data_IF_214063355020
#
_entry.id   IF_214063355020
#
_cell.length_a   1.000
_cell.length_b   1.000
_cell.length_c   1.000
_cell.angle_alpha   90.00
_cell.angle_beta   90.00
_cell.angle_gamma   90.00
#
_symmetry.space_group_name_H-M   'P 1'
#
loop_
_entity.id
_entity.type
_entity.pdbx_description
1 polymer ?
#
# COMPACT_ATOMS: atom_id res chain seq x y z
N UNK A 1 -14.61 1.67 36.47
CA UNK A 1 -14.39 1.19 34.85
C UNK A 1 -13.70 2.18 34.22
N UNK A 2 -13.64 3.27 33.66
CA UNK A 2 -12.75 3.90 33.19
C UNK A 2 -11.32 3.44 32.94
N UNK A 3 -10.55 2.78 33.89
CA UNK A 3 -9.31 2.63 34.14
C UNK A 3 -9.06 2.06 33.15
N UNK A 4 -9.91 0.57 33.13
CA UNK A 4 -9.68 -0.41 31.96
C UNK A 4 -10.13 -0.35 30.68
N UNK A 5 -11.06 0.50 30.33
CA UNK A 5 -11.36 0.90 29.14
C UNK A 5 -9.57 1.56 28.48
N UNK A 6 -9.33 2.74 29.36
CA UNK A 6 -8.08 3.75 28.93
C UNK A 6 -6.80 2.18 28.60
N UNK A 7 -6.78 1.07 29.40
CA UNK A 7 -5.35 0.09 29.28
C UNK A 7 -5.89 -0.40 27.77
N UNK A 8 -7.39 -0.43 27.47
CA UNK A 8 -7.72 -1.90 26.04
C UNK A 8 -7.78 -0.69 25.29
N UNK A 9 -7.58 0.28 25.48
CA UNK A 9 -7.73 1.56 23.74
C UNK A 9 -6.09 1.73 23.42
N UNK A 10 -5.74 1.94 25.09
CA UNK A 10 -4.02 1.75 24.73
C UNK A 10 -3.20 0.56 24.26
N UNK A 11 -3.83 -0.49 24.28
CA UNK A 11 -3.11 -2.13 23.66
C UNK A 11 -4.17 -2.06 22.62
N UNK A 12 -5.07 -1.66 22.31
CA UNK A 12 -5.37 -1.36 20.38
C UNK A 12 -4.52 -0.51 19.46
N UNK A 13 -4.35 0.51 20.31
CA UNK A 13 -3.21 1.61 19.65
C UNK A 13 -1.88 0.99 19.03
N UNK A 14 -2.01 0.25 20.24
CA UNK A 14 -0.11 -0.63 19.89
C UNK A 14 -0.17 -1.35 19.28
N UNK A 15 -1.30 -2.23 19.05
CA UNK A 15 -1.38 -3.24 17.89
C UNK A 15 -1.63 -3.01 16.22
N UNK A 16 -2.14 -1.48 16.35
CA UNK A 16 -2.18 -0.94 15.26
C UNK A 16 -0.90 -0.06 14.70
N UNK A 17 -0.46 0.01 15.78
CA UNK A 17 1.20 1.14 15.04
C UNK A 17 2.21 -0.34 14.97
N UNK A 18 2.23 -1.07 15.41
CA UNK A 18 3.13 -2.19 15.52
C UNK A 18 2.67 -2.91 13.64
N UNK A 19 1.64 -3.24 13.73
CA UNK A 19 0.79 -3.50 12.24
C UNK A 19 1.28 -2.47 10.98
N UNK A 20 1.02 -1.15 11.15
CA UNK A 20 1.68 -0.31 10.50
C UNK A 20 2.61 0.03 10.27
N UNK A 21 3.62 -0.47 10.71
CA UNK A 21 5.05 -0.56 10.96
C UNK A 21 5.85 -1.73 10.16
N UNK A 22 5.07 -2.47 10.10
CA UNK A 22 5.17 -4.16 9.67
C UNK A 22 4.54 -3.71 8.00
N UNK A 23 3.43 -3.40 7.37
CA UNK A 23 3.20 -2.74 6.39
C UNK A 23 4.00 -1.96 5.97
N UNK A 24 4.21 -1.03 6.26
CA UNK A 24 5.12 -0.10 6.06
C UNK A 24 6.65 -0.49 5.79
N UNK A 25 7.67 -1.72 6.82
CA UNK A 25 8.61 -2.09 6.16
C UNK A 25 8.30 -3.02 4.92
N UNK A 26 7.54 -4.00 4.46
CA UNK A 26 7.42 -4.65 3.38
C UNK A 26 7.09 -3.47 2.28
N UNK A 27 5.98 -2.58 2.58
CA UNK A 27 6.16 -1.46 1.04
C UNK A 27 7.61 -0.58 0.67
N UNK A 28 8.27 -0.64 2.04
CA UNK A 28 9.71 0.26 1.96
C UNK A 28 10.88 -0.80 0.70
N UNK A 29 10.69 -2.45 0.95
CA UNK A 29 11.39 -3.14 0.75
C UNK A 29 12.87 -2.70 1.27
N UNK A 30 13.11 -2.18 2.10
CA UNK A 30 14.35 -1.50 2.68
C UNK A 30 15.36 -2.75 4.13
N UNK A 31 16.64 -2.61 2.94
CA UNK A 31 17.14 -3.73 3.80
C UNK A 31 18.25 -3.32 4.98
N UNK A 32 16.90 -3.47 6.11
CA UNK A 32 17.53 -3.09 7.43
C UNK A 32 18.58 -3.28 7.93
N UNK A 33 19.09 -4.69 7.28
CA UNK A 33 20.42 -5.49 7.73
C UNK A 33 21.69 -3.99 7.43
N UNK A 34 21.44 -3.68 6.33
CA UNK A 34 22.76 -2.81 5.83
C UNK A 34 22.18 -1.41 6.26
N UNK A 35 21.74 -1.02 6.46
CA UNK A 35 21.25 0.43 6.82
C UNK A 35 21.08 1.12 8.06
N UNK A 36 20.99 -0.02 9.07
CA UNK A 36 20.80 -0.54 10.66
C UNK A 36 19.24 0.41 10.90
N UNK A 37 19.10 0.95 12.31
CA UNK A 37 17.74 1.15 12.71
C UNK A 37 17.43 2.25 12.82
N UNK A 38 18.75 3.53 12.32
CA UNK A 38 18.72 4.99 11.77
C UNK A 38 17.90 5.35 10.89
N UNK A 39 17.03 4.11 9.98
CA UNK A 39 17.04 4.82 9.10
C UNK A 39 15.72 5.30 8.86
N UNK A 40 14.93 5.94 9.48
CA UNK A 40 13.52 6.18 9.40
C UNK A 40 12.84 7.05 8.28
N UNK A 41 14.24 8.47 7.98
CA UNK A 41 14.19 9.03 6.81
C UNK A 41 13.90 8.68 5.92
N UNK A 42 15.07 7.86 5.13
CA UNK A 42 15.27 7.04 3.60
C UNK A 42 13.96 5.84 3.68
N UNK A 43 13.40 5.45 5.08
CA UNK A 43 12.17 4.76 4.88
C UNK A 43 11.07 5.67 4.12
N UNK A 44 10.75 6.44 4.72
CA UNK A 44 9.88 7.38 4.43
C UNK A 44 9.82 7.69 3.54
N UNK A 45 11.16 8.56 2.58
CA UNK A 45 11.24 8.58 1.24
C UNK A 45 11.40 8.18 0.17
N UNK A 46 11.76 6.52 0.47
CA UNK A 46 11.38 5.85 -0.70
C UNK A 46 10.18 5.00 -0.59
N UNK A 47 9.23 4.66 0.47
CA UNK A 47 7.76 4.79 0.61
C UNK A 47 7.14 5.40 -0.21
N UNK A 48 7.31 6.92 -0.09
CA UNK A 48 6.56 8.42 -1.03
C UNK A 48 7.21 8.46 -2.51
N UNK A 49 8.19 7.79 -2.24
CA UNK A 49 8.86 7.86 -4.25
C UNK A 49 8.03 6.85 -4.42
N UNK A 50 8.25 5.27 -3.92
CA UNK A 50 6.65 4.42 -4.33
C UNK A 50 5.39 4.77 -4.83
N UNK A 51 4.87 5.30 -3.84
CA UNK A 51 3.58 6.08 -3.85
C UNK A 51 3.07 6.55 -4.97
N UNK A 52 4.16 7.50 -5.06
CA UNK A 52 4.40 8.52 -6.30
C UNK A 52 4.56 8.02 -8.08
N UNK A 53 5.22 7.24 -7.59
CA UNK A 53 5.23 5.98 -8.74
C UNK A 53 4.15 5.46 -9.31
N UNK A 54 3.85 4.83 -8.32
CA UNK A 54 2.99 3.72 -8.32
C UNK A 54 1.57 4.24 -8.44
N UNK A 55 1.47 5.81 -8.54
CA UNK A 55 0.23 6.12 -8.34
C UNK A 55 -0.56 5.98 -9.63
N UNK A 56 -1.15 5.41 -9.92
CA UNK A 56 -2.38 5.59 -11.07
C UNK A 56 -3.26 6.66 -10.76
N UNK A 57 -3.29 7.77 -11.78
CA UNK A 57 -3.82 9.29 -11.54
C UNK A 57 -5.21 9.02 -12.23
N UNK A 58 -4.95 8.19 -13.37
CA UNK A 58 -6.13 7.36 -13.59
C UNK A 58 -5.96 6.32 -15.14
N UNK A 59 -6.50 5.65 -15.94
CA UNK A 59 -6.45 5.25 -16.91
C UNK A 59 -7.55 5.63 -17.93
N UNK A 60 -7.23 5.70 -19.41
CA UNK A 60 -7.63 5.72 -20.79
C UNK A 60 -8.47 4.45 -20.77
N UNK A 61 -9.28 4.07 -20.65
CA UNK A 61 -10.60 3.13 -20.81
C UNK A 61 -10.95 3.63 -22.18
N UNK A 62 -11.53 2.16 -23.53
CA UNK A 62 -12.49 2.74 -24.31
C UNK A 62 -12.64 4.00 -24.70
N UNK A 63 -11.41 5.03 -24.76
CA UNK A 63 -11.32 6.37 -24.93
C UNK A 63 -12.03 7.13 -23.83
N UNK A 64 -12.22 7.11 -22.86
CA UNK A 64 -12.83 7.75 -21.71
C UNK A 64 -11.79 8.01 -20.96
N UNK A 65 -11.75 8.80 -19.68
CA UNK A 65 -10.46 9.22 -18.90
C UNK A 65 -10.94 8.87 -17.47
N UNK A 66 -10.67 7.80 -17.02
CA UNK A 66 -11.12 7.09 -15.81
C UNK A 66 -10.19 6.83 -14.57
N UNK A 67 -10.63 7.80 -13.61
CA UNK A 67 -9.88 8.02 -12.66
C UNK A 67 -10.44 7.38 -11.57
N UNK A 68 -11.49 6.64 -11.53
CA UNK A 68 -12.29 5.79 -9.95
C UNK A 68 -11.35 4.47 -10.01
N UNK A 69 -10.77 4.04 -8.66
CA UNK A 69 -9.99 3.12 -8.91
C UNK A 69 -10.41 1.41 -8.99
N UNK A 70 -12.02 1.58 -8.80
CA UNK A 70 -12.52 0.31 -8.42
C UNK A 70 -12.95 0.38 -10.13
N UNK A 71 -13.13 0.94 -10.99
CA UNK A 71 -13.47 0.85 -12.51
C UNK A 71 -11.53 0.34 -13.00
N UNK A 72 -10.96 1.11 -12.62
CA UNK A 72 -9.50 0.26 -13.17
C UNK A 72 -9.27 -1.17 -12.96
N UNK A 73 -9.48 -1.12 -11.70
CA UNK A 73 -8.91 -2.47 -11.08
C UNK A 73 -9.78 -3.66 -12.15
N UNK A 74 -11.25 -3.36 -12.08
CA UNK A 74 -11.91 -4.00 -12.96
C UNK A 74 -11.90 -4.26 -14.33
N UNK A 75 -11.06 -3.64 -14.76
CA UNK A 75 -10.91 -3.49 -16.36
C UNK A 75 -9.89 -3.93 -16.57
N UNK A 76 -8.46 -3.88 -15.64
CA UNK A 76 -7.32 -4.48 -15.72
C UNK A 76 -7.51 -6.02 -15.57
N UNK A 77 -8.31 -6.39 -14.76
CA UNK A 77 -8.98 -7.36 -14.25
C UNK A 77 -9.19 -8.29 -15.76
N UNK A 78 -10.26 -7.82 -16.37
CA UNK A 78 -10.71 -8.02 -17.72
C UNK A 78 -10.07 -8.30 -18.35
N UNK A 79 -8.82 -6.93 -18.92
CA UNK A 79 -7.95 -6.62 -20.03
C UNK A 79 -7.18 -8.53 -20.23
N UNK A 80 -6.53 -8.73 -18.87
CA UNK A 80 -5.40 -9.70 -18.26
C UNK A 80 -6.05 -10.87 -18.69
N UNK A 81 -7.31 -11.12 -18.11
CA UNK A 81 -8.17 -12.56 -18.25
C UNK A 81 -8.66 -12.91 -19.72
N UNK A 82 -8.96 -11.68 -20.73
CA UNK A 82 -9.21 -11.98 -22.20
C UNK A 82 -7.58 -12.02 -22.68
N UNK A 83 -6.71 -11.51 -22.77
CA UNK A 83 -5.17 -11.47 -23.04
C UNK A 83 -4.24 -12.57 -22.95
N UNK A 84 -5.02 -13.53 -22.06
CA UNK A 84 -4.37 -14.59 -21.20
C UNK A 84 -5.46 -15.98 -21.61
N UNK A 85 -6.62 -15.96 -21.93
CA UNK A 85 -7.50 -16.54 -22.57
C UNK A 85 -7.35 -17.27 -23.99
N UNK A 86 -6.62 -16.30 -24.70
CA UNK A 86 -6.27 -16.65 -26.28
C UNK A 86 -4.98 -17.26 -26.41
N UNK A 87 -4.24 -17.40 -25.57
CA UNK A 87 -2.99 -17.96 -25.48
C UNK A 87 -2.90 -19.53 -24.98
N UNK A 88 -3.99 -19.82 -25.04
CA UNK A 88 -4.35 -21.89 -24.58
C UNK A 88 -4.39 -22.24 -26.36
#
# INVERSE_FOLDING_TARGET
MEVRCKKELQEQFWQLSLTNEFILRQKSRSKWFLEGDDNRNYFHIVINWKRRKNYLKGSQIVRTWVEESSQIKEYVKWYFEHKFSDAR
#
